data_IF_317276784587
#
_entry.id   IF_317276784587
#
_cell.length_a   1.000
_cell.length_b   1.000
_cell.length_c   1.000
_cell.angle_alpha   90.00
_cell.angle_beta   90.00
_cell.angle_gamma   90.00
#
_symmetry.space_group_name_H-M   'P 1'
#
loop_
_entity.id
_entity.type
_entity.pdbx_description
1 polymer ?
#
# COMPACT_ATOMS: atom_id res chain seq x y z
N UNK A 1 24.77 33.07 -22.06
CA UNK A 1 23.61 32.20 -22.70
C UNK A 1 23.78 31.25 -21.14
N UNK A 2 23.16 31.62 -19.79
CA UNK A 2 22.49 30.14 -19.21
C UNK A 2 21.82 29.48 -19.82
N UNK A 3 21.49 28.41 -19.89
CA UNK A 3 20.41 27.53 -20.70
C UNK A 3 19.50 26.96 -19.22
N UNK A 4 18.84 27.55 -18.90
CA UNK A 4 18.43 27.12 -17.85
C UNK A 4 17.52 25.51 -17.96
N UNK A 5 17.80 24.81 -17.82
CA UNK A 5 17.41 23.35 -17.24
C UNK A 5 16.42 23.45 -16.59
N UNK A 6 15.14 23.19 -17.28
CA UNK A 6 14.02 23.11 -16.37
C UNK A 6 14.32 21.61 -15.76
N UNK A 7 14.08 21.51 -14.57
CA UNK A 7 14.21 20.27 -14.14
C UNK A 7 13.29 19.65 -13.94
N UNK A 8 13.47 18.44 -14.51
CA UNK A 8 12.28 17.46 -15.11
C UNK A 8 11.19 17.26 -14.17
N UNK A 9 9.69 17.45 -14.14
CA UNK A 9 8.75 16.97 -13.28
C UNK A 9 9.18 15.39 -13.31
N UNK A 10 9.38 14.54 -12.08
CA UNK A 10 8.99 13.47 -12.04
C UNK A 10 7.74 12.82 -11.75
N UNK A 11 7.27 11.73 -12.24
CA UNK A 11 6.26 11.03 -11.98
C UNK A 11 6.14 9.91 -11.27
N UNK A 12 5.51 10.40 -9.47
CA UNK A 12 5.49 9.04 -8.33
C UNK A 12 3.77 8.37 -8.67
N UNK A 13 4.33 7.17 -8.14
CA UNK A 13 3.54 6.45 -7.40
C UNK A 13 3.14 5.51 -6.57
N UNK A 14 2.75 5.45 -5.20
CA UNK A 14 2.94 5.23 -4.18
C UNK A 14 1.85 4.02 -3.75
N UNK A 15 2.08 2.70 -4.06
CA UNK A 15 0.90 1.84 -4.06
C UNK A 15 1.23 1.15 -2.58
N UNK A 16 0.31 1.10 -1.38
CA UNK A 16 -0.32 -0.07 -0.81
C UNK A 16 -0.96 -1.60 -1.20
N UNK A 17 0.06 -1.90 -1.32
CA UNK A 17 -0.13 -2.81 -2.39
C UNK A 17 -1.07 -4.46 -1.78
N UNK A 18 -1.17 -4.25 -0.74
CA UNK A 18 -2.06 -4.79 0.06
C UNK A 18 -3.60 -4.46 -0.08
N UNK A 19 -3.82 -3.29 -0.28
CA UNK A 19 -4.77 -2.87 -0.57
C UNK A 19 -5.42 -2.93 -1.78
N UNK A 20 -4.52 -2.94 -2.67
CA UNK A 20 -4.52 -3.05 -4.15
C UNK A 20 -4.70 -4.52 -4.40
N UNK A 21 -4.03 -5.67 -3.84
CA UNK A 21 -4.32 -6.90 -3.76
C UNK A 21 -5.78 -7.82 -3.07
N UNK A 22 -6.28 -6.27 -2.35
CA UNK A 22 -7.64 -7.05 -1.71
C UNK A 22 -8.78 -6.36 -2.79
N UNK A 23 -8.20 -5.40 -3.55
CA UNK A 23 -9.24 -4.86 -4.59
C UNK A 23 -9.14 -5.55 -5.93
N UNK A 24 -8.20 -6.45 -6.31
CA UNK A 24 -8.68 -6.60 -7.44
C UNK A 24 -8.01 -8.26 -7.85
N UNK A 25 -7.55 -9.19 -6.21
CA UNK A 25 -7.46 -10.50 -5.99
C UNK A 25 -5.35 -10.61 -5.98
N UNK A 26 -5.89 -11.28 -5.23
CA UNK A 26 -4.22 -12.19 -4.72
C UNK A 26 -3.58 -12.68 -5.89
N UNK A 27 -4.50 -13.00 -7.42
CA UNK A 27 -3.66 -13.64 -8.17
C UNK A 27 -3.63 -12.30 -9.76
N UNK A 28 -3.46 -11.26 -9.31
CA UNK A 28 -3.48 -10.35 -10.13
C UNK A 28 -1.99 -10.09 -10.70
N UNK A 29 -1.54 -10.13 -11.79
CA UNK A 29 0.05 -9.88 -12.34
C UNK A 29 0.48 -8.59 -12.07
N UNK A 30 1.50 -8.11 -11.48
CA UNK A 30 1.79 -7.47 -11.56
C UNK A 30 1.43 -5.79 -12.83
N UNK A 31 1.50 -6.48 -14.55
CA UNK A 31 1.43 -5.49 -15.38
C UNK A 31 0.17 -5.19 -15.30
N UNK A 32 -0.86 -6.37 -14.99
CA UNK A 32 -2.45 -5.91 -14.95
C UNK A 32 -2.73 -4.73 -13.98
N UNK A 33 -1.71 -5.00 -12.22
CA UNK A 33 -2.25 -3.55 -11.78
C UNK A 33 -1.78 -2.36 -12.05
N UNK A 34 -0.19 -2.18 -12.76
CA UNK A 34 0.40 -1.15 -13.38
C UNK A 34 -0.46 -0.25 -14.20
N UNK A 35 -1.06 -1.49 -15.25
CA UNK A 35 -1.88 -0.79 -16.51
C UNK A 35 -2.93 -0.18 -16.21
N UNK A 36 -3.66 -0.67 -14.95
CA UNK A 36 -4.97 0.04 -14.26
C UNK A 36 -4.68 1.19 -13.55
N UNK A 37 -3.30 0.78 -12.78
CA UNK A 37 -3.08 2.54 -12.26
C UNK A 37 -3.00 3.39 -13.37
N UNK A 38 -2.47 3.36 -14.51
CA UNK A 38 -1.77 4.37 -14.88
C UNK A 38 -3.24 4.65 -16.38
N UNK A 39 -4.13 4.02 -16.04
CA UNK A 39 -5.21 3.91 -17.13
C UNK A 39 -6.15 4.72 -16.68
N UNK A 40 -6.31 4.60 -14.91
CA UNK A 40 -7.01 5.63 -13.96
C UNK A 40 -6.60 6.78 -13.79
N UNK A 41 -5.29 7.01 -13.91
CA UNK A 41 -4.74 8.33 -13.76
C UNK A 41 -4.80 8.94 -14.85
N UNK A 42 -4.41 8.37 -16.38
CA UNK A 42 -4.98 9.62 -17.34
C UNK A 42 -6.25 9.70 -17.95
N UNK A 43 -7.31 8.51 -17.60
CA UNK A 43 -8.61 8.90 -17.90
C UNK A 43 -9.28 9.80 -17.04
N UNK A 44 -8.82 9.91 -15.70
CA UNK A 44 -9.95 10.59 -14.54
C UNK A 44 -8.85 11.97 -13.82
N UNK A 45 -7.31 12.33 -14.01
CA UNK A 45 -7.21 13.10 -13.70
C UNK A 45 -6.34 13.86 -14.50
N UNK A 46 -5.55 15.33 -14.43
CA UNK A 46 -4.33 15.78 -14.96
C UNK A 46 -2.94 15.27 -14.05
N UNK A 47 -2.73 14.17 -14.33
CA UNK A 47 -1.87 13.80 -13.75
C UNK A 47 -0.82 13.81 -14.90
N UNK A 48 -0.85 13.34 -16.09
CA UNK A 48 -0.22 13.68 -17.17
C UNK A 48 -0.03 14.64 -18.05
N UNK A 49 -0.97 15.94 -18.17
CA UNK A 49 -1.02 16.51 -18.49
C UNK A 49 -0.27 17.82 -19.36
N UNK A 50 1.14 17.99 -18.84
CA UNK A 50 2.45 17.88 -19.08
C UNK A 50 3.31 16.78 -19.56
N UNK A 51 3.17 15.87 -19.77
CA UNK A 51 3.79 14.81 -19.96
C UNK A 51 4.44 15.20 -21.07
N UNK A 52 5.42 14.56 -21.78
CA UNK A 52 6.29 14.73 -22.70
C UNK A 52 5.95 13.41 -23.90
N UNK A 53 6.55 13.00 -24.96
CA UNK A 53 6.32 12.33 -26.09
C UNK A 53 6.79 10.99 -25.16
N UNK A 54 7.39 10.93 -24.04
CA UNK A 54 7.85 10.10 -23.40
C UNK A 54 8.25 10.48 -22.29
N UNK A 55 7.53 9.32 -21.02
CA UNK A 55 7.62 9.75 -19.88
C UNK A 55 7.85 8.70 -19.12
N UNK A 56 8.88 8.60 -17.67
CA UNK A 56 8.73 7.58 -16.96
C UNK A 56 7.99 8.01 -15.83
N UNK A 57 7.49 6.65 -15.56
CA UNK A 57 6.54 7.24 -13.96
C UNK A 57 7.29 5.65 -13.19
N UNK A 58 7.83 6.41 -12.40
CA UNK A 58 8.05 5.55 -10.66
C UNK A 58 7.35 5.19 -9.88
N UNK A 59 7.20 3.84 -10.03
CA UNK A 59 5.92 2.77 -9.28
C UNK A 59 6.69 1.88 -7.78
N UNK A 60 6.08 2.41 -6.81
CA UNK A 60 6.98 1.86 -5.34
C UNK A 60 5.85 1.07 -4.98
N UNK A 61 6.03 0.08 -4.57
CA UNK A 61 4.81 -1.28 -4.18
C UNK A 61 5.19 -1.23 -2.46
N UNK A 62 4.37 -0.65 -1.56
CA UNK A 62 4.68 -0.84 -0.17
C UNK A 62 3.65 -1.99 0.48
N UNK A 63 4.73 -3.11 0.94
CA UNK A 63 3.80 -3.79 1.55
C UNK A 63 4.93 -4.71 3.08
N UNK A 64 4.31 -5.86 3.49
CA UNK A 64 5.41 -6.53 3.92
C UNK A 64 6.32 -7.20 3.59
N UNK A 65 7.70 -6.55 3.23
CA UNK A 65 8.47 -7.57 2.26
C UNK A 65 8.96 -8.55 2.87
N UNK A 66 10.03 -7.81 4.41
CA UNK A 66 10.52 -8.90 5.19
C UNK A 66 10.28 -9.62 6.13
N UNK A 67 10.14 -11.38 6.22
CA UNK A 67 9.81 -11.46 7.42
C UNK A 67 11.56 -11.38 8.07
N UNK A 68 11.42 -11.37 9.17
CA UNK A 68 13.16 -10.52 9.88
C UNK A 68 13.86 -10.13 8.72
N UNK A 69 14.90 -10.80 8.14
CA UNK A 69 16.12 -10.39 7.39
C UNK A 69 15.60 -11.04 5.77
N UNK A 70 14.94 -11.80 5.83
CA UNK A 70 14.37 -12.32 4.40
C UNK A 70 13.48 -12.03 3.70
N UNK A 71 13.63 -11.82 2.49
CA UNK A 71 12.38 -11.80 1.29
C UNK A 71 10.80 -12.04 1.83
N UNK A 72 10.17 -11.86 1.99
CA UNK A 72 9.09 -12.62 2.14
C UNK A 72 8.48 -13.68 0.47
N UNK A 73 7.74 -14.27 0.64
CA UNK A 73 7.19 -15.46 -0.47
C UNK A 73 7.08 -14.07 -1.74
N UNK A 74 5.50 -13.76 -0.76
CA UNK A 74 4.91 -12.65 -2.14
C UNK A 74 6.32 -11.38 -2.82
N UNK A 75 7.14 -11.23 -1.71
CA UNK A 75 8.04 -10.25 -2.04
C UNK A 75 8.87 -10.81 -2.99
N UNK A 76 9.14 -12.21 -2.64
CA UNK A 76 10.13 -12.93 -4.20
C UNK A 76 9.51 -13.21 -5.59
N UNK A 77 8.20 -13.11 -5.16
CA UNK A 77 7.27 -13.46 -6.56
C UNK A 77 7.52 -12.00 -7.50
N UNK A 78 7.22 -11.09 -6.63
CA UNK A 78 6.89 -9.86 -7.75
C UNK A 78 8.46 -9.13 -7.96
N UNK A 79 9.26 -9.68 -7.26
CA UNK A 79 10.87 -9.39 -7.68
C UNK A 79 11.23 -10.65 -9.06
N UNK A 80 10.47 -11.21 -9.09
CA UNK A 80 10.31 -12.67 -10.15
C UNK A 80 9.90 -11.31 -11.25
N UNK A 81 8.95 -11.49 -10.75
CA UNK A 81 8.14 -10.73 -12.27
C UNK A 81 9.06 -9.43 -12.58
N UNK A 82 9.44 -8.33 -11.67
CA UNK A 82 10.02 -7.49 -11.84
C UNK A 82 11.31 -7.59 -13.04
N UNK A 83 12.08 -8.50 -12.51
CA UNK A 83 13.44 -9.03 -12.94
C UNK A 83 13.02 -9.41 -14.50
N UNK A 84 11.76 -9.98 -14.46
CA UNK A 84 11.52 -10.77 -16.57
C UNK A 84 11.59 -9.44 -17.38
N UNK A 85 11.44 -8.19 -17.23
CA UNK A 85 11.39 -6.88 -17.48
C UNK A 85 10.48 -6.80 -18.31
N UNK A 86 9.14 -7.76 -18.54
CA UNK A 86 7.98 -7.96 -18.81
C UNK A 86 6.84 -6.67 -18.70
N UNK A 87 7.19 -5.74 -18.22
CA UNK A 87 6.43 -4.26 -18.23
C UNK A 87 6.34 -3.51 -19.72
N UNK A 88 4.41 -3.74 -19.86
CA UNK A 88 4.78 -3.04 -21.17
C UNK A 88 4.46 -1.26 -21.43
N UNK A 89 5.15 -0.69 -22.46
CA UNK A 89 4.78 0.48 -22.35
C UNK A 89 3.40 0.99 -22.38
N UNK A 90 2.69 1.56 -21.91
CA UNK A 90 1.37 2.37 -22.13
C UNK A 90 1.22 3.57 -22.88
N UNK A 91 0.64 3.62 -23.73
CA UNK A 91 0.15 4.76 -24.45
C UNK A 91 -1.30 5.34 -23.85
N UNK A 92 -1.31 6.78 -23.57
CA UNK A 92 -1.82 7.66 -22.80
C UNK A 92 -2.61 8.02 -24.52
N UNK A 93 -3.77 8.49 -23.87
CA UNK A 93 -5.12 9.56 -24.94
C UNK A 93 -4.05 10.37 -25.34
N UNK A 94 -3.12 11.08 -25.26
CA UNK A 94 -2.35 11.98 -25.77
C UNK A 94 -1.42 11.63 -26.86
N UNK A 95 -1.01 10.32 -26.98
CA UNK A 95 0.03 9.64 -27.83
C UNK A 95 1.06 9.98 -27.09
N UNK A 96 0.83 10.10 -25.74
CA UNK A 96 2.26 9.73 -24.51
C UNK A 96 2.81 8.74 -24.47
N UNK A 97 3.68 7.88 -24.62
CA UNK A 97 4.51 6.82 -24.28
C UNK A 97 4.98 6.59 -22.88
N UNK A 98 4.41 6.15 -22.14
CA UNK A 98 4.79 5.70 -20.83
C UNK A 98 5.81 4.37 -20.13
N UNK A 99 6.76 4.61 -19.54
CA UNK A 99 7.57 3.48 -19.34
C UNK A 99 7.38 3.39 -17.67
N UNK A 100 6.64 2.30 -17.20
CA UNK A 100 6.76 2.11 -15.72
C UNK A 100 8.35 1.44 -15.49
N UNK A 101 8.72 1.90 -13.97
CA UNK A 101 9.89 1.48 -13.31
C UNK A 101 9.12 0.97 -12.26
N UNK A 102 8.97 -0.27 -12.20
CA UNK A 102 8.52 -0.50 -10.61
C UNK A 102 9.21 -1.28 -9.70
N UNK A 103 9.33 -1.06 -8.55
CA UNK A 103 10.32 -1.39 -6.92
C UNK A 103 9.43 -1.83 -6.38
N UNK A 104 10.24 -2.73 -5.00
CA UNK A 104 9.17 -2.93 -3.65
C UNK A 104 10.09 -1.62 -3.15
N UNK A 105 9.29 -1.20 -2.13
CA UNK A 105 9.86 -0.13 -0.93
C UNK A 105 10.23 -0.75 0.11
N UNK A 106 11.60 -1.15 0.02
CA UNK A 106 12.44 -1.75 1.16
C UNK A 106 13.28 -1.42 2.11
N UNK A 107 13.27 0.15 1.27
CA UNK A 107 14.27 1.33 2.14
C UNK A 107 12.90 2.69 1.99
N UNK A 108 13.11 4.11 3.15
CA UNK A 108 12.57 5.11 2.38
C UNK A 108 13.47 5.67 1.67
N UNK A 109 12.91 6.13 0.57
CA UNK A 109 13.47 7.32 -0.70
C UNK A 109 14.49 8.23 0.30
N UNK A 110 14.18 8.93 1.33
CA UNK A 110 15.30 9.83 1.89
C UNK A 110 16.93 9.28 2.45
N UNK A 111 16.28 7.47 2.54
CA UNK A 111 17.62 6.65 3.18
C UNK A 111 18.02 5.67 2.25
N UNK A 112 18.09 5.87 0.83
CA UNK A 112 18.32 4.39 -0.31
C UNK A 112 19.08 3.55 0.32
N UNK A 113 18.87 2.88 0.09
CA UNK A 113 19.91 1.32 0.29
C UNK A 113 19.78 0.92 2.23
N UNK A 114 19.29 1.82 2.80
CA UNK A 114 19.10 1.50 4.35
C UNK A 114 17.54 0.53 4.58
N UNK A 115 17.99 -1.05 4.29
CA UNK A 115 16.84 -1.60 4.09
C UNK A 115 15.92 -1.74 5.68
N UNK A 116 14.48 -1.45 5.25
CA UNK A 116 13.64 -1.59 7.15
C UNK A 116 12.91 -2.95 6.83
N UNK A 117 13.93 -3.75 7.88
CA UNK A 117 13.15 -5.57 7.84
C UNK A 117 12.66 -5.43 8.98
N UNK A 118 12.08 -6.60 8.56
CA UNK A 118 10.87 -7.21 9.77
C UNK A 118 9.34 -6.29 9.61
N UNK A 119 9.34 -5.96 8.27
CA UNK A 119 7.96 -5.18 7.71
C UNK A 119 6.78 -6.53 7.73
N UNK A 120 6.84 -7.62 7.97
CA UNK A 120 5.92 -8.54 7.72
C UNK A 120 6.07 -9.82 9.33
N UNK A 121 5.35 -9.21 9.74
CA UNK A 121 4.82 -10.14 11.01
C UNK A 121 4.10 -10.57 11.25
N UNK A 122 3.71 -12.11 11.67
CA UNK A 122 2.70 -13.07 12.04
C UNK A 122 2.31 -12.37 13.30
N UNK A 123 0.70 -11.94 13.39
CA UNK A 123 0.29 -11.20 14.58
C UNK A 123 -0.57 -12.67 15.27
N UNK A 124 -0.36 -12.24 16.54
CA UNK A 124 -1.07 -13.23 17.66
C UNK A 124 -2.79 -12.34 18.05
N UNK A 125 -3.56 -12.71 17.30
CA UNK A 125 -5.11 -12.61 17.72
C UNK A 125 -5.48 -12.77 18.96
N UNK A 126 -4.67 -14.01 19.92
CA UNK A 126 -5.23 -14.38 21.19
C UNK A 126 -4.83 -13.21 22.10
N UNK A 127 -3.40 -12.23 21.93
CA UNK A 127 -3.46 -11.20 22.47
C UNK A 127 -4.46 -10.24 22.50
N UNK A 128 -5.44 -10.02 21.51
CA UNK A 128 -6.12 -8.85 21.46
C UNK A 128 -7.27 -9.37 22.14
N UNK A 129 -8.01 -10.62 22.00
CA UNK A 129 -9.45 -10.89 22.11
C UNK A 129 -9.39 -10.99 23.81
N UNK A 130 -10.35 -9.95 23.71
CA UNK A 130 -10.83 -9.70 25.68
C UNK A 130 -11.92 -10.72 25.72
N UNK A 131 -11.17 -11.71 26.56
CA UNK A 131 -11.39 -13.33 27.25
C UNK A 131 -12.58 -12.48 28.72
N UNK A 132 -12.86 -11.32 28.80
CA UNK A 132 -13.58 -11.23 29.82
C UNK A 132 -14.72 -10.52 30.08
N UNK A 133 -14.98 -10.35 27.92
CA UNK A 133 -16.52 -9.85 27.62
C UNK A 133 -17.78 -11.30 27.20
N UNK A 134 -17.25 -11.89 27.49
CA UNK A 134 -18.37 -12.78 26.08
C UNK A 134 -18.97 -14.20 27.19
N UNK A 135 -19.67 -13.78 28.71
CA UNK A 135 -20.77 -14.51 28.90
C UNK A 135 -21.91 -14.23 29.09
N UNK A 136 -22.52 -15.02 28.22
CA UNK A 136 -24.32 -14.53 27.78
C UNK A 136 -24.88 -16.04 28.53
N UNK A 137 -24.19 -17.77 28.73
CA UNK A 137 -25.51 -18.77 29.00
C UNK A 137 -23.91 -19.35 29.21
N UNK A 138 -23.98 -20.60 29.92
CA UNK A 138 -23.09 -21.73 30.72
C UNK A 138 -22.65 -22.19 29.98
N UNK A 139 -23.23 -22.88 28.63
CA UNK A 139 -22.57 -23.45 27.82
C UNK A 139 -21.51 -22.28 27.09
N UNK A 140 -21.54 -21.88 26.86
CA UNK A 140 -20.87 -19.96 26.40
C UNK A 140 -19.40 -20.18 27.03
N UNK A 141 -19.73 -20.26 28.58
CA UNK A 141 -18.34 -20.80 29.40
C UNK A 141 -17.59 -21.81 29.67
N UNK A 142 -18.34 -23.05 28.69
CA UNK A 142 -17.48 -24.04 28.83
C UNK A 142 -16.81 -23.84 27.28
N UNK A 143 -17.27 -23.54 26.04
CA UNK A 143 -16.53 -23.34 25.22
C UNK A 143 -15.66 -22.01 24.61
N UNK A 144 -15.74 -21.28 25.98
CA UNK A 144 -14.64 -19.76 26.18
C UNK A 144 -13.91 -20.42 26.69
N UNK A 145 -13.74 -21.26 28.04
CA UNK A 145 -12.61 -22.04 28.88
C UNK A 145 -12.12 -22.85 27.76
N UNK A 146 -12.66 -23.41 27.33
CA UNK A 146 -11.74 -24.52 26.02
C UNK A 146 -11.32 -23.67 24.82
N UNK A 147 -11.35 -22.27 24.45
CA UNK A 147 -10.86 -21.86 23.13
C UNK A 147 -9.96 -20.88 24.41
N UNK A 148 -9.72 -20.56 25.31
CA UNK A 148 -8.92 -19.93 26.39
C UNK A 148 -7.90 -20.91 26.55
N UNK A 149 -8.12 -21.84 26.66
CA UNK A 149 -6.92 -23.03 27.32
C UNK A 149 -6.71 -23.29 25.69
N UNK A 150 -6.83 -23.59 24.38
CA UNK A 150 -6.38 -23.82 23.04
C UNK A 150 -5.23 -22.59 22.67
N UNK A 151 -5.95 -21.56 22.92
CA UNK A 151 -5.08 -20.54 22.59
C UNK A 151 -3.69 -20.00 23.37
N UNK A 152 -4.08 -19.95 24.86
CA UNK A 152 -2.82 -19.73 25.89
C UNK A 152 -1.81 -20.55 26.23
N UNK A 153 -2.11 -22.58 25.45
CA UNK A 153 -1.16 -23.66 25.56
C UNK A 153 -0.48 -23.54 23.88
N UNK A 154 -1.04 -22.92 22.97
CA UNK A 154 -1.16 -22.83 21.60
C UNK A 154 -0.79 -24.33 21.05
N UNK A 155 -1.67 -25.21 21.72
CA UNK A 155 -2.25 -26.40 20.90
C UNK A 155 -3.47 -26.55 21.72
N UNK A 156 -4.48 -27.70 20.76
CA UNK A 156 -5.55 -28.43 21.21
C UNK A 156 -5.32 -29.04 22.53
N UNK A 157 -6.23 -29.05 23.56
CA UNK A 157 -6.40 -29.71 24.80
C UNK A 157 -6.47 -30.85 24.74
N UNK A 158 -6.95 -31.60 23.70
CA UNK A 158 -7.54 -33.03 23.45
C UNK A 158 -6.52 -33.63 22.16
N UNK A 159 -5.99 -33.21 21.30
CA UNK A 159 -5.35 -33.72 19.90
C UNK A 159 -3.97 -33.42 20.26
N UNK A 160 -3.95 -32.12 20.90
CA UNK A 160 -2.47 -31.68 21.33
C UNK A 160 -1.65 -31.09 19.60
N UNK A 161 -2.41 -30.92 18.87
CA UNK A 161 -2.08 -29.95 17.85
C UNK A 161 -2.26 -28.47 17.86
N UNK A 162 -1.55 -28.17 16.77
CA UNK A 162 -1.22 -26.67 17.07
C UNK A 162 -2.19 -25.85 16.05
N UNK A 163 -3.09 -26.33 15.22
CA UNK A 163 -3.65 -25.99 13.98
C UNK A 163 -4.89 -24.88 14.90
N UNK A 164 -4.95 -25.64 16.04
CA UNK A 164 -6.09 -24.33 16.69
C UNK A 164 -5.59 -23.10 16.76
N UNK A 165 -4.39 -22.95 17.38
CA UNK A 165 -3.83 -22.15 17.69
C UNK A 165 -3.33 -20.69 16.46
N UNK A 166 -2.97 -21.49 15.41
CA UNK A 166 -3.12 -21.37 13.83
C UNK A 166 -4.09 -20.91 13.68
N UNK A 167 -5.32 -20.60 13.61
CA UNK A 167 -6.16 -19.77 13.44
C UNK A 167 -6.62 -18.99 13.91
N UNK A 168 -6.03 -18.41 14.97
CA UNK A 168 -5.66 -17.06 15.62
C UNK A 168 -4.79 -16.33 15.39
N UNK A 169 -3.23 -16.75 14.26
CA UNK A 169 -2.13 -15.81 14.09
C UNK A 169 -2.49 -15.80 12.25
N UNK A 170 -2.70 -14.06 12.16
CA UNK A 170 -2.40 -13.79 11.13
C UNK A 170 -1.64 -13.39 10.95
N UNK A 171 -1.04 -12.69 9.38
CA UNK A 171 0.08 -12.05 9.22
C UNK A 171 -0.52 -10.47 9.25
N UNK A 172 0.89 -9.80 9.75
CA UNK A 172 0.40 -7.98 9.75
C UNK A 172 1.62 -7.43 8.90
N UNK A 173 1.44 -5.88 8.26
CA UNK A 173 2.10 -5.15 8.45
C UNK A 173 2.76 -4.19 9.44
N UNK A 174 3.89 -3.83 9.72
CA UNK A 174 4.56 -2.97 10.47
C UNK A 174 5.65 -2.18 9.75
N UNK A 175 5.24 -0.89 10.11
CA UNK A 175 6.25 0.26 9.71
C UNK A 175 5.83 0.61 8.13
N UNK A 176 4.82 -0.35 7.65
CA UNK A 176 5.23 0.37 5.80
C UNK A 176 4.18 1.52 5.45
N UNK A 177 3.52 1.57 6.60
CA UNK A 177 2.46 3.06 6.26
C UNK A 177 3.09 4.51 6.70
N UNK A 178 3.89 4.35 7.86
CA UNK A 178 4.83 5.52 7.99
C UNK A 178 5.98 5.48 7.06
N UNK A 179 6.44 4.31 6.59
CA UNK A 179 7.46 4.25 5.37
C UNK A 179 6.91 5.12 4.33
N UNK A 180 5.12 4.76 3.88
CA UNK A 180 4.59 5.06 2.39
C UNK A 180 4.22 6.49 2.99
N UNK A 181 3.90 7.06 4.55
CA UNK A 181 3.31 8.30 4.81
C UNK A 181 4.94 9.62 4.39
N UNK A 182 5.99 8.65 5.01
CA UNK A 182 7.70 9.74 5.10
C UNK A 182 7.61 10.08 3.38
N UNK A 183 7.99 8.56 2.70
CA UNK A 183 7.95 8.93 1.20
C UNK A 183 7.09 9.61 0.49
N UNK A 184 5.88 9.63 0.64
CA UNK A 184 5.06 10.55 0.54
C UNK A 184 5.21 12.23 0.51
N UNK A 185 5.16 12.59 1.84
CA UNK A 185 5.65 13.47 1.86
C UNK A 185 7.16 14.08 1.52
N UNK A 186 8.20 13.44 1.36
CA UNK A 186 9.51 13.65 0.99
C UNK A 186 9.95 14.25 -0.74
N UNK A 187 8.73 13.15 -1.02
CA UNK A 187 8.70 13.48 -2.92
C UNK A 187 7.26 14.35 -3.32
N UNK A 188 6.88 15.09 -2.07
CA UNK A 188 5.67 16.18 -2.42
C UNK A 188 5.98 17.53 -2.22
N UNK A 189 7.39 18.22 -3.02
CA UNK A 189 7.95 19.53 -3.10
C UNK A 189 7.29 20.50 -3.86
N UNK A 190 6.74 19.55 -4.57
CA UNK A 190 5.71 20.81 -5.39
C UNK A 190 6.69 20.88 -7.44
N UNK A 191 7.14 20.11 -6.98
CA UNK A 191 8.18 19.75 -8.62
C UNK A 191 7.60 18.50 -8.99
N UNK A 192 7.47 17.77 -8.40
CA UNK A 192 6.89 16.25 -9.03
C UNK A 192 5.55 16.16 -8.68
N UNK A 193 4.85 15.07 -9.42
CA UNK A 193 3.33 14.58 -9.74
C UNK A 193 3.74 13.39 -9.07
N UNK A 194 2.43 13.14 -7.55
CA UNK A 194 2.35 12.37 -6.83
C UNK A 194 1.14 11.79 -6.54
N UNK A 195 0.98 10.38 -6.90
CA UNK A 195 -0.05 9.68 -6.77
C UNK A 195 -0.38 8.68 -5.67
N UNK A 196 -1.02 8.75 -4.59
CA UNK A 196 -0.96 7.30 -3.40
C UNK A 196 -2.14 6.51 -4.23
N UNK A 197 -2.10 4.84 -3.94
CA UNK A 197 -3.15 4.38 -4.56
C UNK A 197 -3.07 3.39 -2.81
N UNK A 198 -4.13 3.32 -2.27
CA UNK A 198 -4.80 3.08 -1.00
C UNK A 198 -6.30 3.79 -0.36
N UNK A 199 -6.87 2.49 0.17
CA UNK A 199 -8.56 3.41 0.54
C UNK A 199 -8.20 2.91 2.60
N UNK A 200 -6.71 3.06 2.83
CA UNK A 200 -6.97 2.92 4.46
C UNK A 200 -7.08 4.55 4.99
N UNK A 201 -7.83 4.27 5.86
CA UNK A 201 -8.22 5.72 6.27
C UNK A 201 -6.98 6.72 7.26
N UNK A 202 -5.92 6.07 7.84
CA UNK A 202 -4.62 5.90 7.85
C UNK A 202 -3.93 7.18 7.21
N UNK A 203 -4.06 7.56 5.95
CA UNK A 203 -3.23 7.72 4.90
C UNK A 203 -4.55 9.46 4.50
N UNK A 204 -5.05 9.42 5.34
CA UNK A 204 -6.13 10.74 5.05
C UNK A 204 -5.08 11.84 5.80
N UNK A 205 -4.49 11.99 6.96
CA UNK A 205 -3.82 13.04 7.70
C UNK A 205 -2.62 13.22 6.56
N UNK A 206 -2.12 12.43 5.82
CA UNK A 206 -0.52 12.96 4.72
C UNK A 206 -1.05 13.34 3.56
N UNK A 207 -2.65 13.04 3.30
CA UNK A 207 -3.23 13.48 2.05
C UNK A 207 -3.29 14.90 2.65
N UNK A 208 -4.16 14.85 3.08
CA UNK A 208 -4.52 16.67 3.78
C UNK A 208 -3.19 17.67 4.17
N UNK A 209 -2.03 17.09 4.81
CA UNK A 209 -1.25 17.83 4.76
C UNK A 209 -0.42 17.90 3.71
N UNK A 210 -0.37 17.46 2.70
CA UNK A 210 0.26 17.77 0.89
C UNK A 210 -0.43 18.70 0.50
N UNK A 211 -1.87 18.46 0.53
CA UNK A 211 -2.83 19.28 -0.49
C UNK A 211 -2.76 20.66 0.24
N UNK A 212 -2.67 20.97 1.90
CA UNK A 212 -2.61 22.43 2.14
C UNK A 212 -1.01 22.80 2.07
N UNK A 213 -0.17 22.01 2.00
CA UNK A 213 1.40 22.80 1.21
C UNK A 213 1.22 23.09 -0.22
N UNK A 214 0.00 23.08 -0.73
CA UNK A 214 -0.40 23.38 -2.32
C UNK A 214 0.04 22.12 -3.17
N UNK A 215 0.90 21.13 -2.72
CA UNK A 215 1.06 20.08 -3.70
C UNK A 215 0.05 19.37 -4.50
N UNK A 216 0.31 19.30 -5.57
CA UNK A 216 -0.86 18.32 -5.95
C UNK A 216 -0.66 17.02 -5.86
N UNK A 217 -2.29 16.75 -5.55
CA UNK A 217 -2.21 15.22 -4.40
C UNK A 217 -2.93 14.14 -5.38
N UNK A 218 -2.77 12.87 -5.69
CA UNK A 218 -3.61 12.35 -6.28
C UNK A 218 -3.69 10.94 -5.82
N UNK A 219 -5.00 10.90 -5.18
CA UNK A 219 -5.41 9.56 -4.71
C UNK A 219 -6.70 8.56 -5.66
N UNK A 220 -5.68 7.46 -5.53
CA UNK A 220 -6.55 6.86 -6.57
C UNK A 220 -7.34 5.73 -4.78
N UNK A 221 -8.47 5.10 -5.14
CA UNK A 221 -9.08 4.56 -3.86
C UNK A 221 -9.28 3.32 -4.36
N UNK A 222 -8.75 2.13 -4.04
CA UNK A 222 -9.02 0.93 -4.25
C UNK A 222 -10.31 0.38 -3.21
N UNK A 223 -11.15 1.19 -3.03
CA UNK A 223 -12.33 0.48 -2.13
C UNK A 223 -13.32 1.15 -1.95
N UNK A 224 -14.18 1.23 -0.60
CA UNK A 224 -15.54 1.99 -0.77
C UNK A 224 -15.03 3.31 -0.18
N UNK A 225 -15.91 4.29 -0.44
CA UNK A 225 -15.50 5.62 -0.55
C UNK A 225 -15.60 5.97 1.22
N UNK A 226 -16.42 5.16 2.03
CA UNK A 226 -16.68 5.20 3.57
C UNK A 226 -16.14 6.64 4.30
N UNK A 227 -15.35 6.48 5.14
CA UNK A 227 -14.66 7.14 6.05
C UNK A 227 -13.95 8.73 5.33
N UNK A 228 -13.52 8.47 3.86
CA UNK A 228 -13.00 9.99 3.06
C UNK A 228 -14.19 10.74 3.50
N UNK A 229 -15.39 10.66 3.27
CA UNK A 229 -16.12 11.19 3.03
C UNK A 229 -16.13 12.70 4.17
N UNK A 230 -16.26 12.39 5.25
CA UNK A 230 -16.35 13.04 6.28
C UNK A 230 -14.81 13.81 6.38
N UNK A 231 -13.68 13.72 5.83
CA UNK A 231 -12.88 14.75 5.60
C UNK A 231 -12.70 15.41 4.60
N UNK A 232 -13.36 15.38 3.81
CA UNK A 232 -13.54 16.31 2.34
C UNK A 232 -13.34 17.95 2.70
N UNK A 233 -14.10 18.15 3.60
CA UNK A 233 -13.39 19.89 3.78
C UNK A 233 -12.22 20.32 4.37
N UNK A 234 -11.33 19.25 4.26
CA UNK A 234 -9.88 19.55 5.01
C UNK A 234 -9.16 19.30 4.25
N UNK A 235 -9.06 18.76 3.05
CA UNK A 235 -8.42 19.03 1.61
C UNK A 235 -8.32 19.93 1.08
N UNK A 236 -6.96 20.00 0.97
CA UNK A 236 -7.08 21.61 -0.37
C UNK A 236 -7.75 21.23 -1.98
N UNK A 237 -7.73 22.65 -2.49
CA UNK A 237 -8.04 22.62 -3.70
C UNK A 237 -7.07 21.48 -4.60
N UNK A 238 -5.89 21.21 -4.09
CA UNK A 238 -4.74 20.75 -4.55
C UNK A 238 -4.77 19.29 -5.04
N UNK A 239 -5.76 18.47 -3.89
CA UNK A 239 -6.19 17.63 -4.00
C UNK A 239 -7.28 16.60 -5.04
N UNK A 240 -6.90 15.98 -5.50
CA UNK A 240 -7.98 15.28 -7.26
C UNK A 240 -8.05 13.47 -6.02
N UNK A 241 -9.30 13.39 -6.08
CA UNK A 241 -10.13 11.81 -5.73
C UNK A 241 -10.15 11.17 -6.88
N UNK A 242 -9.61 10.12 -7.21
CA UNK A 242 -9.98 9.02 -8.49
C UNK A 242 -10.43 7.77 -7.96
N UNK A 243 -11.37 7.30 -8.07
CA UNK A 243 -12.43 6.31 -7.75
C UNK A 243 -11.22 4.65 -8.66
N UNK A 244 -11.06 3.73 -7.71
CA UNK A 244 -10.16 2.48 -8.68
C UNK A 244 -11.25 1.71 -10.01
#
# INVERSE_FOLDING_TARGET
MKIMVTPLTKRYVLVDYDNVVKAIGASARLSTITAHIIKRLDESSDFFDDAKMLENIIIRLYGGWFEGKTYARCAQDIRADIGRGDMPTYTLKKEVKVYPTVSLATSMLSCEGQFLYNTKRKRDLSKVIDFTKTSCCEASERHYNFVRMAVSRKECPYCKKNWFYQAFVTDGQKMVDAMLFCDFLHISDGKNRVALVSSDSDMIPVMIQVSRMGNRAYHLLTGSEGEMCDYTKLFGTTYSKINW
#
